data_IF_093843401802
#
_entry.id   IF_093843401802
#
_cell.length_a   1.000
_cell.length_b   1.000
_cell.length_c   1.000
_cell.angle_alpha   90.00
_cell.angle_beta   90.00
_cell.angle_gamma   90.00
#
_symmetry.space_group_name_H-M   'P 1'
#
loop_
_entity.id
_entity.type
_entity.pdbx_description
1 polymer ?
#
# COMPACT_ATOMS: atom_id res chain seq x y z
N UNK A 1 -9.71 1.40 -30.07
CA UNK A 1 -10.65 0.68 -30.32
C UNK A 1 -10.14 -0.92 -30.43
N UNK A 2 -10.44 -1.63 -29.65
CA UNK A 2 -10.22 -3.33 -29.65
C UNK A 2 -9.98 -3.85 -30.39
N UNK A 3 -10.63 -3.77 -31.82
CA UNK A 3 -10.29 -4.28 -33.23
C UNK A 3 -9.07 -3.82 -33.43
N UNK A 4 -8.18 -2.86 -33.48
CA UNK A 4 -7.07 -2.85 -33.47
C UNK A 4 -6.21 -3.43 -32.96
N UNK A 5 -6.21 -4.44 -31.57
CA UNK A 5 -5.44 -4.80 -31.21
C UNK A 5 -5.91 -6.09 -31.70
N UNK A 6 -6.69 -7.00 -31.83
CA UNK A 6 -6.86 -8.06 -33.07
C UNK A 6 -6.11 -8.20 -34.18
N UNK A 7 -6.33 -6.90 -34.53
CA UNK A 7 -5.51 -6.85 -36.25
C UNK A 7 -3.90 -7.21 -35.59
N UNK A 8 -3.62 -6.43 -35.01
CA UNK A 8 -1.59 -6.37 -34.56
C UNK A 8 -1.29 -7.80 -34.32
N UNK A 9 -3.02 -8.61 -32.92
CA UNK A 9 -2.49 -9.72 -32.63
C UNK A 9 -1.91 -10.95 -33.84
N UNK A 10 -3.09 -10.78 -34.98
CA UNK A 10 -3.26 -11.84 -36.36
C UNK A 10 -2.21 -11.74 -36.90
N UNK A 11 -1.78 -10.82 -36.96
CA UNK A 11 -0.13 -10.35 -37.66
C UNK A 11 1.20 -11.02 -37.10
N UNK A 12 0.80 -11.22 -35.36
CA UNK A 12 2.08 -11.79 -34.49
C UNK A 12 1.89 -13.27 -34.49
N UNK A 13 0.32 -13.82 -35.07
CA UNK A 13 -0.10 -15.12 -34.61
C UNK A 13 1.14 -15.64 -35.23
N UNK A 14 1.18 -15.46 -36.41
CA UNK A 14 2.03 -15.82 -37.85
C UNK A 14 3.69 -16.30 -37.47
N UNK A 15 3.92 -15.88 -36.47
CA UNK A 15 5.43 -15.89 -36.21
C UNK A 15 5.33 -16.68 -34.91
N UNK A 16 5.94 -17.81 -34.69
CA UNK A 16 5.80 -18.53 -33.07
C UNK A 16 6.97 -18.05 -32.38
N UNK A 17 8.03 -17.32 -32.97
CA UNK A 17 9.21 -16.38 -32.10
C UNK A 17 8.58 -14.83 -31.18
N UNK A 18 8.11 -14.82 -31.84
CA UNK A 18 7.16 -13.46 -32.07
C UNK A 18 5.96 -13.54 -31.02
N UNK A 19 5.11 -14.48 -31.15
CA UNK A 19 4.59 -14.82 -30.04
C UNK A 19 4.92 -15.27 -28.83
N UNK A 20 5.75 -15.90 -28.70
CA UNK A 20 6.81 -16.33 -27.21
C UNK A 20 7.18 -14.99 -26.34
N UNK A 21 7.98 -14.36 -27.26
CA UNK A 21 8.50 -12.71 -26.70
C UNK A 21 7.33 -11.73 -26.35
N UNK A 22 6.19 -12.05 -26.69
CA UNK A 22 4.72 -10.99 -26.69
C UNK A 22 4.24 -12.09 -25.05
N UNK A 23 3.98 -12.80 -25.16
CA UNK A 23 4.11 -13.44 -24.16
C UNK A 23 5.29 -13.38 -22.71
N UNK A 24 5.96 -13.10 -23.05
CA UNK A 24 7.21 -13.26 -21.77
C UNK A 24 7.32 -11.76 -21.43
N UNK A 25 6.90 -10.94 -21.90
CA UNK A 25 7.46 -9.59 -21.92
C UNK A 25 5.88 -9.57 -20.76
N UNK A 26 4.57 -10.32 -21.82
CA UNK A 26 3.74 -9.27 -21.06
C UNK A 26 4.06 -9.88 -19.44
N UNK A 27 4.16 -11.60 -19.04
CA UNK A 27 3.96 -11.83 -18.28
C UNK A 27 5.25 -11.35 -16.87
N UNK A 28 6.53 -10.90 -17.78
CA UNK A 28 7.25 -9.82 -16.85
C UNK A 28 6.82 -9.10 -16.55
N UNK A 29 6.14 -8.08 -17.37
CA UNK A 29 5.39 -6.84 -16.87
C UNK A 29 4.39 -6.85 -15.97
N UNK A 30 2.91 -8.25 -15.98
CA UNK A 30 1.89 -8.51 -15.12
C UNK A 30 2.81 -9.03 -14.04
N UNK A 31 3.58 -9.89 -13.74
CA UNK A 31 4.17 -9.92 -12.43
C UNK A 31 5.28 -8.71 -11.82
N UNK A 32 5.75 -7.66 -12.74
CA UNK A 32 6.31 -6.76 -11.92
C UNK A 32 5.11 -5.76 -11.14
N UNK A 33 4.02 -5.62 -11.91
CA UNK A 33 2.61 -5.06 -11.70
C UNK A 33 1.92 -5.67 -10.61
N UNK A 34 1.87 -6.66 -10.63
CA UNK A 34 1.72 -7.40 -9.00
C UNK A 34 2.47 -7.44 -8.25
N UNK A 35 3.66 -7.52 -8.15
CA UNK A 35 4.48 -6.95 -6.82
C UNK A 35 4.54 -5.93 -6.53
N UNK A 36 4.30 -4.62 -7.44
CA UNK A 36 4.14 -3.62 -6.89
C UNK A 36 2.80 -3.21 -6.23
N UNK A 37 1.80 -3.57 -6.72
CA UNK A 37 0.62 -3.53 -5.61
C UNK A 37 0.38 -4.48 -4.18
N UNK A 38 1.14 -5.63 -4.27
CA UNK A 38 1.21 -6.17 -3.32
C UNK A 38 2.29 -5.41 -1.85
N UNK A 39 3.30 -4.77 -2.82
CA UNK A 39 3.94 -3.68 -1.66
C UNK A 39 3.46 -2.92 -1.13
N UNK A 40 2.12 -1.90 -2.32
CA UNK A 40 1.15 -0.71 -1.63
C UNK A 40 -0.02 -1.33 -0.74
N UNK A 41 -0.10 -2.57 -1.05
CA UNK A 41 -1.24 -2.88 -0.03
C UNK A 41 -0.91 -3.06 0.92
N UNK A 42 0.86 -3.96 1.79
CA UNK A 42 1.28 -3.96 2.66
C UNK A 42 1.96 -2.57 3.53
N UNK A 43 1.79 -1.61 2.71
CA UNK A 43 2.18 -0.17 3.37
C UNK A 43 1.07 -0.10 3.71
N UNK A 44 -0.18 0.33 2.69
CA UNK A 44 -1.34 0.62 3.39
C UNK A 44 -2.24 0.06 4.60
N UNK A 45 -1.93 -1.62 4.92
CA UNK A 45 -2.17 -1.77 6.10
C UNK A 45 -1.33 -1.70 7.26
N UNK A 46 -0.38 -1.39 7.05
CA UNK A 46 0.62 -0.78 7.72
C UNK A 46 -0.27 0.95 8.74
N UNK A 47 -0.30 1.45 7.53
CA UNK A 47 -1.02 2.56 7.86
C UNK A 47 -2.57 2.95 8.41
N UNK A 48 -3.32 1.75 8.20
CA UNK A 48 -4.58 1.19 8.92
C UNK A 48 -4.02 1.10 10.38
N UNK A 49 -3.17 -0.09 10.73
CA UNK A 49 -2.90 -0.10 12.06
C UNK A 49 -2.47 0.65 12.38
N UNK A 50 -1.66 1.39 12.01
CA UNK A 50 -0.63 2.95 12.94
C UNK A 50 -1.86 3.90 13.39
N UNK A 51 -3.02 4.14 12.12
CA UNK A 51 -4.02 5.05 12.30
C UNK A 51 -5.26 4.39 13.37
N UNK A 52 -5.37 3.10 13.82
CA UNK A 52 -6.30 2.47 14.40
C UNK A 52 -5.57 2.28 15.99
N UNK A 53 -4.26 2.43 15.97
CA UNK A 53 -3.95 2.26 17.45
C UNK A 53 -3.25 3.69 17.97
N UNK A 54 -3.22 4.53 17.35
CA UNK A 54 -3.17 5.91 17.56
C UNK A 54 -4.78 6.55 17.52
N UNK A 55 -5.76 5.62 17.16
CA UNK A 55 -7.17 6.18 17.28
C UNK A 55 -7.56 5.53 18.47
N UNK A 56 -6.95 4.34 19.46
CA UNK A 56 -7.83 4.11 20.45
C UNK A 56 -6.67 4.80 21.59
N UNK A 57 -5.46 5.10 20.95
CA UNK A 57 -5.08 5.64 21.96
C UNK A 57 -3.72 4.69 22.41
N UNK A 58 -3.66 3.35 21.93
CA UNK A 58 -2.56 2.11 22.40
C UNK A 58 -1.14 2.76 22.10
N UNK A 59 -1.35 4.15 20.91
CA UNK A 59 0.24 4.43 20.44
C UNK A 59 -0.01 6.02 20.05
N UNK A 60 0.95 6.65 21.02
CA UNK A 60 0.56 8.36 20.85
C UNK A 60 2.48 8.68 20.80
N UNK A 61 3.33 7.60 20.17
CA UNK A 61 4.72 8.52 19.98
C UNK A 61 4.88 8.84 18.53
N UNK A 62 4.00 8.84 17.95
CA UNK A 62 3.89 9.15 16.43
C UNK A 62 3.30 11.22 16.00
N UNK A 63 3.97 11.90 16.01
CA UNK A 63 3.85 12.86 15.68
C UNK A 63 2.34 13.21 14.88
N UNK A 64 1.86 14.17 15.38
CA UNK A 64 0.22 14.37 14.82
C UNK A 64 0.49 14.59 13.35
N UNK A 65 1.02 15.15 12.75
CA UNK A 65 1.26 15.25 11.48
C UNK A 65 1.58 13.84 10.54
N UNK A 66 2.39 12.77 10.98
CA UNK A 66 2.45 11.45 10.33
C UNK A 66 1.41 11.28 10.28
N UNK A 67 0.44 11.09 11.58
CA UNK A 67 -0.79 10.82 11.43
C UNK A 67 -2.00 11.40 9.99
N UNK A 68 -1.65 12.72 10.33
CA UNK A 68 -2.44 12.96 8.97
C UNK A 68 -2.02 12.85 7.81
N UNK A 69 -0.71 12.66 7.32
CA UNK A 69 -0.19 11.85 6.11
C UNK A 69 -0.35 10.83 5.97
N UNK A 70 -0.46 9.71 7.02
CA UNK A 70 -0.74 8.60 7.00
C UNK A 70 -2.83 8.61 6.53
N UNK A 71 -3.49 9.47 7.73
CA UNK A 71 -4.89 9.04 7.02
C UNK A 71 -4.92 10.08 6.05
N UNK A 72 -4.55 10.97 5.28
CA UNK A 72 -4.47 11.44 3.46
C UNK A 72 -4.64 10.05 2.70
N UNK A 73 -3.25 9.31 3.04
CA UNK A 73 -3.06 8.40 2.13
C UNK A 73 -3.63 7.33 1.74
N UNK A 74 -4.63 6.89 3.01
CA UNK A 74 -5.55 5.75 3.74
C UNK A 74 -6.78 6.71 2.66
N UNK A 75 -7.68 8.08 2.70
CA UNK A 75 -8.46 8.81 1.94
C UNK A 75 -8.42 8.92 0.69
N UNK A 76 -7.26 9.07 0.55
CA UNK A 76 -7.03 8.96 -1.41
C UNK A 76 -7.34 7.85 -1.54
N UNK A 77 -6.71 6.46 -0.86
CA UNK A 77 -6.96 5.09 -1.68
C UNK A 77 -8.43 5.02 -1.54
N UNK A 78 -9.26 4.91 -0.45
CA UNK A 78 -10.64 4.82 -0.21
C UNK A 78 -11.48 5.11 -0.68
N UNK A 79 -11.38 6.30 -1.28
CA UNK A 79 -12.85 7.31 -1.83
C UNK A 79 -12.48 6.73 -3.64
N UNK A 80 -13.76 6.13 -4.31
CA UNK A 80 -13.87 5.74 -5.61
C UNK A 80 -14.56 6.88 -6.24
N UNK A 81 -13.86 7.94 -6.90
CA UNK A 81 -13.67 9.42 -7.36
C UNK A 81 -14.55 10.49 -6.35
N UNK A 82 -13.98 11.78 -6.84
CA UNK A 82 -13.87 13.04 -6.36
C UNK A 82 -13.55 13.11 -5.16
N UNK A 83 -12.59 14.13 -5.15
CA UNK A 83 -12.54 15.61 -4.38
C UNK A 83 -10.63 16.33 -4.43
N UNK A 84 -10.32 15.78 -4.44
CA UNK A 84 -8.76 17.08 -5.01
C UNK A 84 -9.25 18.10 -6.14
N UNK A 85 -9.71 18.92 -5.77
CA UNK A 85 -9.66 20.17 -6.94
C UNK A 85 -8.84 19.73 -8.30
N UNK A 86 -9.68 20.05 -9.34
CA UNK A 86 -9.21 20.01 -10.95
C UNK A 86 -7.66 21.07 -10.51
N UNK A 87 -7.03 21.36 -10.00
CA UNK A 87 -5.82 22.17 -10.08
C UNK A 87 -4.58 21.08 -10.17
N UNK A 88 -4.11 19.95 -10.52
CA UNK A 88 -2.81 19.70 -10.88
C UNK A 88 -3.06 18.97 -12.34
N UNK A 89 -3.20 19.35 -13.72
CA UNK A 89 -2.47 19.00 -14.41
C UNK A 89 -2.36 17.39 -14.53
N UNK A 90 -3.75 16.78 -15.25
CA UNK A 90 -4.07 16.13 -16.36
C UNK A 90 -3.12 14.68 -17.23
N UNK A 91 -2.84 13.83 -15.54
CA UNK A 91 -2.40 12.91 -15.99
C UNK A 91 -2.75 11.72 -15.22
N UNK A 92 -3.99 10.77 -15.09
CA UNK A 92 -4.52 10.42 -13.72
C UNK A 92 -4.71 8.85 -13.58
N UNK A 93 -3.41 8.36 -13.65
CA UNK A 93 -2.61 7.23 -12.67
C UNK A 93 -1.18 6.88 -12.14
N UNK A 94 -0.51 8.02 -12.78
CA UNK A 94 0.79 8.15 -11.87
C UNK A 94 1.42 8.98 -10.99
N UNK A 95 -0.04 9.96 -10.59
CA UNK A 95 -0.26 10.43 -9.60
C UNK A 95 -0.38 9.81 -8.00
N UNK A 96 -1.67 8.82 -8.24
CA UNK A 96 -1.64 7.97 -7.12
C UNK A 96 -1.22 7.00 -6.38
N UNK A 97 0.07 6.47 -7.37
CA UNK A 97 1.68 5.45 -7.00
C UNK A 97 2.02 6.48 -6.46
N UNK A 98 2.05 7.85 -7.20
CA UNK A 98 4.07 9.01 -6.15
C UNK A 98 3.19 9.06 -5.24
N UNK A 99 1.94 9.60 -4.99
CA UNK A 99 1.16 10.47 -3.62
C UNK A 99 1.50 9.34 -2.44
N UNK A 100 0.81 7.91 -2.82
CA UNK A 100 1.24 6.64 -1.40
C UNK A 100 2.86 6.83 -1.11
N UNK A 101 3.20 6.48 -2.74
CA UNK A 101 5.18 6.58 -2.13
C UNK A 101 5.81 7.49 -1.80
N UNK A 102 5.22 9.16 -1.77
CA UNK A 102 5.98 10.37 -1.09
C UNK A 102 5.61 10.10 0.41
N UNK A 103 4.27 9.93 0.79
CA UNK A 103 4.05 9.60 2.07
C UNK A 103 4.38 8.74 2.97
N UNK A 104 4.53 7.72 1.91
CA UNK A 104 5.68 6.23 3.02
C UNK A 104 6.61 6.48 2.98
N UNK A 105 7.22 7.64 2.06
CA UNK A 105 8.97 8.23 2.29
C UNK A 105 9.18 9.62 3.32
N UNK A 106 8.16 10.18 2.89
CA UNK A 106 7.99 11.68 4.33
C UNK A 106 7.54 10.73 5.64
N UNK A 107 7.22 10.02 6.31
CA UNK A 107 6.87 9.27 7.68
C UNK A 107 7.29 8.02 7.63
N UNK A 108 8.12 7.79 6.62
CA UNK A 108 9.03 6.03 7.12
C UNK A 108 9.32 5.97 8.01
N UNK A 109 10.02 7.05 9.05
CA UNK A 109 10.84 7.04 10.24
C UNK A 109 9.92 6.63 10.97
N UNK A 110 8.55 7.25 10.99
CA UNK A 110 7.31 6.99 11.98
C UNK A 110 7.03 5.55 12.08
N UNK A 111 6.68 5.47 10.73
CA UNK A 111 6.39 3.93 10.09
C UNK A 111 7.63 2.57 11.14
N UNK A 112 8.38 3.18 11.09
CA UNK A 112 9.51 2.11 11.40
C UNK A 112 9.69 1.94 12.92
N UNK A 113 9.55 3.01 13.87
CA UNK A 113 8.95 3.38 14.83
C UNK A 113 7.66 2.28 15.22
N UNK A 114 6.69 2.31 14.54
CA UNK A 114 5.23 1.91 14.52
C UNK A 114 5.64 0.48 14.70
N UNK A 115 6.39 -0.34 13.53
CA UNK A 115 6.79 -1.68 13.17
C UNK A 115 7.52 -1.99 14.21
N UNK A 116 8.51 -1.49 14.84
CA UNK A 116 9.12 -2.24 16.20
C UNK A 116 8.24 -2.09 17.54
N UNK A 117 7.21 -1.19 17.49
CA UNK A 117 6.46 -1.14 18.90
C UNK A 117 5.49 -2.11 18.86
N UNK A 118 4.90 -2.63 17.27
CA UNK A 118 4.11 -3.05 16.83
C UNK A 118 4.55 -4.41 16.95
N UNK A 119 6.03 -4.96 16.52
CA UNK A 119 6.61 -6.31 16.96
C UNK A 119 6.28 -6.91 18.42
N UNK A 120 7.39 -5.35 19.23
CA UNK A 120 7.42 -6.26 20.51
C UNK A 120 6.16 -5.95 21.00
N UNK A 121 5.17 -5.62 20.87
CA UNK A 121 3.67 -6.06 21.76
C UNK A 121 3.12 -7.21 20.90
N UNK A 122 3.44 -7.82 19.66
CA UNK A 122 2.57 -9.00 19.48
C UNK A 122 3.63 -10.19 19.98
N UNK A 123 4.25 -10.07 20.53
CA UNK A 123 5.73 -10.39 20.56
C UNK A 123 5.29 -10.93 22.65
N UNK A 124 4.73 -9.76 23.07
CA UNK A 124 4.75 -9.71 24.32
C UNK A 124 3.02 -10.25 24.89
N UNK A 125 1.87 -9.98 23.93
CA UNK A 125 0.82 -10.40 23.76
C UNK A 125 0.92 -12.01 23.66
N UNK A 126 2.12 -12.65 22.84
CA UNK A 126 2.05 -14.51 22.28
C UNK A 126 2.60 -14.61 23.69
N UNK A 127 3.67 -14.08 24.08
CA UNK A 127 3.87 -14.98 25.31
C UNK A 127 3.07 -14.93 26.49
N UNK A 128 2.36 -13.64 27.05
CA UNK A 128 1.03 -13.73 27.85
C UNK A 128 0.31 -14.55 27.59
N UNK A 129 -0.66 -14.91 26.19
CA UNK A 129 -1.51 -15.76 25.61
C UNK A 129 -1.09 -17.49 26.27
N UNK A 130 0.23 -17.70 25.97
CA UNK A 130 1.26 -19.25 25.90
C UNK A 130 1.19 -19.61 27.82
N UNK A 131 1.26 -18.56 28.22
CA UNK A 131 1.10 -18.48 29.70
C UNK A 131 -0.22 -18.77 30.36
N UNK A 132 -1.47 -18.37 29.58
CA UNK A 132 -2.72 -18.52 29.99
C UNK A 132 -2.91 -16.93 30.38
N UNK A 133 -2.33 -15.96 30.59
CA UNK A 133 -2.38 -14.67 30.99
C UNK A 133 -2.89 -13.71 30.03
N UNK A 134 -4.42 -13.18 29.91
CA UNK A 134 -5.07 -12.05 29.10
C UNK A 134 -4.42 -10.86 29.13
N UNK A 135 -3.82 -10.67 27.90
CA UNK A 135 -3.27 -9.11 27.70
C UNK A 135 -3.93 -7.78 27.72
N UNK A 136 -3.69 -7.02 28.54
CA UNK A 136 -4.36 -6.01 28.66
C UNK A 136 -5.06 -5.16 27.13
N UNK A 137 -6.54 -5.00 27.66
CA UNK A 137 -7.22 -4.41 26.26
C UNK A 137 -6.86 -3.41 25.62
N UNK A 138 -6.29 -2.52 26.46
CA UNK A 138 -5.36 -1.17 25.74
C UNK A 138 -5.00 -0.26 27.01
N UNK A 139 -3.84 0.48 26.25
CA UNK A 139 -2.83 0.75 27.25
C UNK A 139 -1.77 0.71 27.74
N UNK A 140 -0.27 0.64 26.67
CA UNK A 140 0.96 0.85 27.66
C UNK A 140 0.98 2.35 26.97
N UNK A 141 2.22 2.73 27.66
CA UNK A 141 2.45 3.96 27.58
C UNK A 141 3.39 4.50 26.16
#
# INVERSE_FOLDING_TARGET
>A
GFSRVIERAATRVKDHKGVARAVEQASAKASKQHKRLKAVHEELGILFRMLKAWSSGAYRAVPVRSITMALAAVLYFLLPLDFIPDFILGTGFLDDIAVIGFVLQSIGKDIDLFRQWEGVNGDERAAMLAEGIEPPSDKMP
#
